data_IF_591672741160
#
_entry.id   IF_591672741160
#
_cell.length_a   1.000
_cell.length_b   1.000
_cell.length_c   1.000
_cell.angle_alpha   90.00
_cell.angle_beta   90.00
_cell.angle_gamma   90.00
#
_symmetry.space_group_name_H-M   'P 1'
#
loop_
_entity.id
_entity.type
_entity.pdbx_description
1 polymer ?
#
# COMPACT_ATOMS: atom_id res chain seq x y z
N UNK A 1 9.23 16.46 -6.87
CA UNK A 1 8.72 16.04 -8.52
C UNK A 1 7.30 15.24 -7.89
N UNK A 2 6.60 15.51 -8.01
CA UNK A 2 5.40 15.64 -7.31
C UNK A 2 4.77 14.46 -8.37
N UNK A 3 4.26 13.16 -7.89
CA UNK A 3 3.46 11.95 -8.83
C UNK A 3 2.11 12.04 -8.23
N UNK A 4 0.94 12.58 -9.37
CA UNK A 4 -0.46 12.41 -8.37
C UNK A 4 -0.88 11.16 -8.73
N UNK A 5 -1.09 10.08 -7.89
CA UNK A 5 -1.69 8.66 -8.26
C UNK A 5 -3.07 8.91 -7.36
N UNK A 6 -3.87 8.87 -8.35
CA UNK A 6 -5.28 8.77 -7.60
C UNK A 6 -5.59 9.57 -6.31
N UNK A 7 -4.96 10.81 -6.84
CA UNK A 7 -4.95 12.35 -6.39
C UNK A 7 -4.29 12.14 -4.89
N UNK A 8 -3.60 10.95 -4.91
CA UNK A 8 -2.36 10.66 -3.56
C UNK A 8 -1.30 11.44 -4.07
N UNK A 9 -0.38 12.42 -3.50
CA UNK A 9 0.71 13.17 -3.50
C UNK A 9 1.64 12.64 -3.06
N UNK A 10 2.80 12.35 -3.93
CA UNK A 10 4.01 11.35 -3.05
C UNK A 10 5.06 12.69 -3.25
N UNK A 11 5.45 12.50 -2.36
CA UNK A 11 7.23 13.32 -2.39
C UNK A 11 8.38 12.52 -1.43
N UNK A 12 9.62 13.29 -1.17
CA UNK A 12 10.27 12.28 -0.65
C UNK A 12 11.10 13.43 0.44
N UNK A 13 11.25 12.95 1.86
CA UNK A 13 11.57 13.85 2.84
C UNK A 13 12.93 13.11 3.21
N UNK A 14 14.26 14.19 3.60
CA UNK A 14 15.01 13.48 4.24
C UNK A 14 14.80 13.66 5.89
N UNK A 15 14.98 12.36 6.47
CA UNK A 15 15.31 12.34 8.10
C UNK A 15 16.51 11.69 8.23
N UNK A 16 17.57 12.44 8.90
CA UNK A 16 18.85 11.91 9.34
C UNK A 16 19.42 12.05 7.98
N UNK A 17 20.19 11.06 7.88
CA UNK A 17 20.86 10.45 6.55
C UNK A 17 20.53 9.98 5.48
N UNK A 18 19.03 9.25 5.82
CA UNK A 18 17.99 8.46 4.61
C UNK A 18 16.94 9.35 4.29
N UNK A 19 16.52 8.64 2.79
CA UNK A 19 15.47 8.93 2.15
C UNK A 19 14.23 8.29 2.94
N UNK A 20 13.11 9.15 3.10
CA UNK A 20 11.82 8.38 3.35
C UNK A 20 10.95 8.89 2.08
N UNK A 21 9.70 8.62 1.92
CA UNK A 21 8.68 8.79 1.26
C UNK A 21 7.50 9.17 1.89
N UNK A 22 7.35 10.06 1.54
CA UNK A 22 5.58 10.50 2.10
C UNK A 22 4.67 10.43 1.13
N UNK A 23 3.18 10.08 1.46
CA UNK A 23 2.43 9.91 0.62
C UNK A 23 1.17 10.77 1.21
N UNK A 24 0.71 11.94 0.80
CA UNK A 24 -0.75 12.64 1.56
C UNK A 24 -1.80 12.13 0.42
N UNK A 25 -2.99 11.74 1.23
CA UNK A 25 -4.03 11.32 0.40
C UNK A 25 -4.82 12.48 0.59
N UNK A 26 -6.07 12.51 -0.54
CA UNK A 26 -7.21 13.34 -0.51
C UNK A 26 -7.60 13.83 0.60
N UNK A 27 -7.82 13.28 2.00
CA UNK A 27 -8.11 13.28 3.06
C UNK A 27 -7.67 14.16 4.18
N UNK A 28 -6.21 14.43 3.16
CA UNK A 28 -4.78 15.16 4.07
C UNK A 28 -4.18 14.60 4.81
N UNK A 29 -4.58 13.23 5.04
CA UNK A 29 -3.27 12.67 5.86
C UNK A 29 -2.10 12.36 4.93
N UNK A 30 -1.19 12.21 6.12
CA UNK A 30 0.31 11.56 5.81
C UNK A 30 0.73 10.77 5.95
N UNK A 31 1.27 9.65 5.51
CA UNK A 31 1.74 8.58 5.24
C UNK A 31 3.27 8.54 5.02
N UNK A 32 4.28 8.40 5.99
CA UNK A 32 5.47 8.21 5.61
C UNK A 32 6.25 6.84 5.89
N UNK A 33 7.18 6.47 5.23
CA UNK A 33 7.64 5.23 5.31
C UNK A 33 9.06 5.33 6.43
N UNK A 34 8.31 3.99 7.09
CA UNK A 34 9.10 3.38 8.70
C UNK A 34 10.82 3.38 7.72
N UNK A 35 11.07 2.42 6.46
CA UNK A 35 12.36 2.47 6.41
C UNK A 35 12.85 3.74 5.19
N UNK A 36 14.01 4.16 5.75
CA UNK A 36 14.78 4.94 4.84
C UNK A 36 15.78 4.02 3.76
N UNK A 37 15.63 5.24 2.74
CA UNK A 37 16.19 4.52 1.71
C UNK A 37 17.61 5.41 1.02
N UNK A 38 19.01 4.92 0.19
CA UNK A 38 20.11 5.36 -0.03
C UNK A 38 19.66 7.01 -0.80
N UNK A 39 18.94 7.03 -1.58
CA UNK A 39 18.79 7.87 -2.22
C UNK A 39 16.89 8.34 -2.48
N UNK A 40 16.45 9.73 -3.11
CA UNK A 40 14.79 10.13 -3.30
C UNK A 40 14.45 9.23 -4.17
N UNK A 41 15.27 8.62 -5.47
CA UNK A 41 14.63 8.28 -6.43
C UNK A 41 14.13 6.69 -6.17
N UNK A 42 14.84 6.25 -4.96
CA UNK A 42 14.48 4.75 -4.63
C UNK A 42 13.26 5.11 -3.40
N UNK A 43 13.46 5.84 -2.87
CA UNK A 43 12.38 5.85 -1.97
C UNK A 43 10.98 6.06 -2.73
N UNK A 44 10.77 6.96 -3.67
CA UNK A 44 9.51 7.32 -4.62
C UNK A 44 9.39 5.59 -5.82
N UNK A 45 10.28 4.94 -5.69
CA UNK A 45 10.34 3.96 -6.43
C UNK A 45 9.29 2.89 -5.32
N UNK A 46 9.48 2.71 -3.77
CA UNK A 46 9.28 2.23 -3.39
C UNK A 46 7.89 2.54 -2.83
N UNK A 47 7.62 4.38 -2.58
CA UNK A 47 6.30 4.42 -2.49
C UNK A 47 5.21 3.91 -3.51
N UNK A 48 5.38 4.33 -4.66
CA UNK A 48 4.59 3.78 -5.89
C UNK A 48 4.46 2.39 -5.84
N UNK A 49 5.58 1.14 -5.50
CA UNK A 49 5.52 -0.28 -5.23
C UNK A 49 3.98 0.04 -3.83
N UNK A 50 4.48 0.33 -2.93
CA UNK A 50 3.38 0.10 -1.71
C UNK A 50 1.99 0.61 -2.34
N UNK A 51 1.64 1.87 -2.57
CA UNK A 51 0.69 2.29 -3.13
C UNK A 51 -0.30 1.11 -4.48
N UNK A 52 0.60 0.78 -5.26
CA UNK A 52 0.29 -0.26 -6.34
C UNK A 52 -0.39 -1.74 -5.29
N UNK A 53 0.63 -2.04 -4.53
CA UNK A 53 0.15 -3.31 -3.22
C UNK A 53 -0.79 -2.90 -2.46
N UNK A 54 -0.71 -2.07 -1.72
CA UNK A 54 -2.35 -1.43 -0.76
C UNK A 54 -3.35 -1.56 -1.54
N UNK A 55 -3.57 -0.94 -2.70
CA UNK A 55 -4.71 -0.40 -3.92
C UNK A 55 -5.28 -2.11 -4.38
N UNK A 56 -4.16 -2.91 -4.76
CA UNK A 56 -4.57 -4.35 -5.06
C UNK A 56 -4.99 -5.13 -3.59
N UNK A 57 -4.48 -4.91 -2.79
CA UNK A 57 -4.91 -6.00 -0.97
C UNK A 57 -6.25 -5.17 -0.98
N UNK A 58 -6.43 -3.68 -1.27
CA UNK A 58 -7.71 -3.13 -0.58
C UNK A 58 -8.99 -3.45 -1.38
N UNK A 59 -8.48 -3.81 -2.78
CA UNK A 59 -9.45 -4.34 -4.16
C UNK A 59 -9.75 -5.73 -3.60
N UNK A 60 -9.14 -6.75 -3.30
CA UNK A 60 -9.12 -7.81 -3.08
C UNK A 60 -9.95 -7.95 -1.49
N UNK A 61 -9.57 -7.69 -0.82
CA UNK A 61 -10.34 -7.80 0.56
C UNK A 61 -11.79 -7.04 0.50
N UNK A 62 -12.07 -6.02 -0.72
CA UNK A 62 -13.43 -5.34 -0.92
C UNK A 62 -14.41 -6.99 -1.32
N UNK A 63 -13.48 -7.35 -2.55
CA UNK A 63 -14.26 -8.36 -3.79
C UNK A 63 -14.50 -9.42 -2.40
N UNK A 64 -13.69 -10.05 -0.98
CA UNK A 64 -13.70 -10.97 -0.58
C UNK A 64 -14.97 -10.90 0.94
N UNK A 65 -14.93 -9.62 0.94
CA UNK A 65 -16.07 -8.92 1.96
C UNK A 65 -17.13 -9.11 1.10
N UNK A 66 -17.75 -8.82 0.06
CA UNK A 66 -18.64 -8.67 -0.74
C UNK A 66 -19.25 -10.04 -0.96
N UNK A 67 -18.06 -10.83 -1.16
CA UNK A 67 -19.05 -12.69 -1.52
C UNK A 67 -18.81 -13.52 -0.20
N UNK A 68 -18.23 -12.91 1.15
CA UNK A 68 -18.81 -13.38 1.82
C UNK A 68 -20.03 -13.09 2.36
N UNK A 69 -20.57 -11.61 2.35
CA UNK A 69 -21.61 -11.31 2.54
C UNK A 69 -23.01 -11.57 1.66
N UNK A 70 -22.74 -11.55 0.97
CA UNK A 70 -23.39 -12.57 -0.31
C UNK A 70 -23.50 -14.57 0.52
N UNK A 71 -23.06 -15.01 1.30
CA UNK A 71 -22.96 -16.02 1.75
C UNK A 71 -22.22 -16.96 0.55
N UNK A 72 -21.45 -16.05 0.02
CA UNK A 72 -20.61 -17.36 -1.28
C UNK A 72 -19.45 -17.92 -0.73
N UNK A 73 -18.63 -17.02 0.59
CA UNK A 73 -17.71 -17.93 1.43
C UNK A 73 -18.05 -17.59 2.84
N UNK A 74 -17.35 -18.81 3.18
CA UNK A 74 -17.41 -18.49 5.17
C UNK A 74 -16.32 -17.87 5.29
N UNK A 75 -16.07 -17.04 6.52
CA UNK A 75 -15.55 -16.39 7.46
C UNK A 75 -14.08 -17.36 7.25
N UNK A 76 -14.13 -18.67 7.69
CA UNK A 76 -13.01 -19.36 7.50
C UNK A 76 -11.70 -19.15 6.17
N UNK A 77 -13.01 -19.30 5.38
CA UNK A 77 -12.35 -19.08 3.97
C UNK A 77 -11.53 -17.53 3.42
N UNK A 78 -12.57 -16.55 4.02
CA UNK A 78 -11.92 -15.55 3.98
C UNK A 78 -10.77 -14.84 4.51
N UNK A 79 -10.42 -15.94 5.58
CA UNK A 79 -8.77 -15.29 6.28
C UNK A 79 -8.28 -16.12 5.42
N UNK A 80 -8.15 -17.04 4.86
CA UNK A 80 -7.04 -18.39 4.54
C UNK A 80 -6.59 -17.57 3.38
N UNK A 81 -8.22 -16.57 2.47
CA UNK A 81 -7.75 -16.38 1.21
C UNK A 81 -6.96 -14.85 1.35
N UNK A 82 -6.93 -14.15 2.58
CA UNK A 82 -6.63 -12.98 2.75
C UNK A 82 -5.28 -13.23 3.35
N UNK A 83 -4.64 -14.22 3.74
CA UNK A 83 -3.31 -14.41 4.38
C UNK A 83 -2.66 -15.15 3.05
N UNK A 84 -3.17 -15.95 2.19
CA UNK A 84 -2.73 -16.28 1.31
C UNK A 84 -2.15 -15.07 0.27
N UNK A 85 -2.90 -14.01 0.07
CA UNK A 85 -2.41 -12.45 -0.39
C UNK A 85 -1.74 -12.20 0.25
N UNK A 86 -1.32 -12.49 1.34
CA UNK A 86 -0.30 -11.56 2.48
C UNK A 86 0.84 -12.12 2.16
N UNK A 87 1.06 -13.87 1.75
CA UNK A 87 2.10 -14.24 1.88
C UNK A 87 3.08 -13.89 0.06
N UNK A 88 1.45 -14.08 -0.73
CA UNK A 88 2.41 -13.38 -1.94
C UNK A 88 3.44 -12.37 -1.97
N UNK A 89 2.52 -11.04 -1.38
CA UNK A 89 3.13 -10.10 -1.38
C UNK A 89 4.15 -9.87 -0.48
N UNK A 90 4.89 -10.73 0.17
CA UNK A 90 5.47 -10.85 1.05
C UNK A 90 7.15 -11.41 0.15
N UNK A 91 6.45 -12.55 -0.95
CA UNK A 91 7.47 -13.01 -1.83
C UNK A 91 7.97 -12.11 -2.81
N UNK A 92 7.41 -10.87 -3.45
CA UNK A 92 7.16 -10.36 -4.33
C UNK A 92 8.08 -8.75 -4.31
#
# INVERSE_FOLDING_TARGET
>A
MDWNYFDIAIGTVMEGDRWHWRATLPTGMTITSNQGYTTPVQAISCARLWIATESMRRAFEGCLVELRDRGTIQAQEFFNLMRSLEQQIQQG
#
